data_IF_928516301057
#
_entry.id   IF_928516301057
#
_cell.length_a   1.000
_cell.length_b   1.000
_cell.length_c   1.000
_cell.angle_alpha   90.00
_cell.angle_beta   90.00
_cell.angle_gamma   90.00
#
_symmetry.space_group_name_H-M   'P 1'
#
loop_
_entity.id
_entity.type
_entity.pdbx_description
1 polymer ?
#
# COMPACT_ATOMS: atom_id res chain seq x y z
N UNK A 1 -19.41 -7.18 -6.95
CA UNK A 1 -18.07 -6.17 -6.09
C UNK A 1 -17.35 -7.33 -5.06
N UNK A 2 -16.44 -7.36 -5.43
CA UNK A 2 -15.45 -8.25 -4.45
C UNK A 2 -14.32 -7.30 -4.11
N UNK A 3 -13.61 -7.17 -3.05
CA UNK A 3 -12.30 -6.57 -2.82
C UNK A 3 -11.40 -7.55 -2.57
N UNK A 4 -10.10 -7.17 -2.72
CA UNK A 4 -8.81 -8.29 -2.27
C UNK A 4 -7.86 -7.62 -1.84
N UNK A 5 -8.01 -7.06 -0.60
CA UNK A 5 -6.86 -6.34 0.03
C UNK A 5 -5.48 -6.87 0.50
N UNK A 6 -4.45 -6.83 0.36
CA UNK A 6 -2.96 -7.12 0.41
C UNK A 6 -2.39 -6.55 1.64
N UNK A 7 -2.75 -6.67 3.28
CA UNK A 7 -2.52 -6.00 4.17
C UNK A 7 -0.87 -6.57 4.58
N UNK A 8 0.01 -6.00 4.95
CA UNK A 8 0.80 -6.23 5.96
C UNK A 8 0.58 -6.68 7.05
N UNK A 9 -0.30 -6.43 7.74
CA UNK A 9 -0.68 -6.93 8.98
C UNK A 9 -1.95 -7.78 9.39
N UNK A 10 -2.06 -8.06 10.82
CA UNK A 10 -2.90 -9.45 10.82
C UNK A 10 -4.08 -8.84 11.72
N UNK A 11 -4.86 -7.62 11.75
CA UNK A 11 -5.50 -7.25 12.12
C UNK A 11 -6.55 -6.41 10.77
N UNK A 12 -7.21 -6.35 9.84
CA UNK A 12 -8.16 -5.80 9.42
C UNK A 12 -9.20 -4.94 9.64
N UNK A 13 -8.79 -3.73 10.74
CA UNK A 13 -9.50 -2.06 10.76
C UNK A 13 -10.75 -2.64 9.27
N UNK A 14 -9.64 -2.93 8.45
CA UNK A 14 -10.73 -2.06 7.14
C UNK A 14 -11.69 -2.79 6.56
N UNK A 15 -11.63 -4.60 7.27
CA UNK A 15 -12.06 -6.00 6.82
C UNK A 15 -13.47 -5.67 7.22
N UNK A 16 -13.48 -5.07 8.93
CA UNK A 16 -14.73 -4.90 9.54
C UNK A 16 -15.49 -3.91 8.90
N UNK A 17 -14.97 -2.73 8.83
CA UNK A 17 -15.81 -1.50 8.23
C UNK A 17 -16.40 -2.01 6.53
N UNK A 18 -15.70 -2.53 5.76
CA UNK A 18 -16.06 -3.31 4.48
C UNK A 18 -17.47 -4.28 4.28
N UNK A 19 -17.15 -5.00 5.48
CA UNK A 19 -18.16 -6.24 6.04
C UNK A 19 -19.39 -5.26 6.44
N UNK A 20 -19.56 -4.53 7.25
CA UNK A 20 -20.50 -3.48 7.32
C UNK A 20 -21.64 -2.91 5.93
N UNK A 21 -20.63 -2.59 4.69
CA UNK A 21 -21.15 -2.39 3.86
C UNK A 21 -21.36 -3.81 2.70
N UNK A 22 -21.35 -4.64 3.27
CA UNK A 22 -22.15 -6.06 2.48
C UNK A 22 -21.12 -6.07 1.49
N UNK A 23 -20.02 -5.61 1.64
CA UNK A 23 -18.75 -6.04 0.31
C UNK A 23 -18.29 -7.23 0.77
N UNK A 24 -17.69 -8.21 -0.38
CA UNK A 24 -17.23 -9.45 0.15
C UNK A 24 -15.99 -9.07 0.24
N UNK A 25 -15.17 -9.56 0.75
CA UNK A 25 -13.61 -9.32 0.90
C UNK A 25 -12.64 -10.37 1.03
N UNK A 26 -11.74 -10.72 0.77
CA UNK A 26 -10.83 -11.30 0.99
C UNK A 26 -9.49 -10.30 1.56
N UNK A 27 -8.75 -11.23 2.63
CA UNK A 27 -7.46 -10.39 3.01
C UNK A 27 -6.51 -11.46 2.98
N UNK A 28 -5.12 -11.01 2.30
CA UNK A 28 -4.42 -12.06 2.05
C UNK A 28 -2.74 -11.36 2.84
N UNK A 29 -2.88 -11.82 4.40
CA UNK A 29 -2.06 -11.44 5.60
C UNK A 29 -0.88 -11.89 5.72
N UNK A 30 0.38 -11.42 5.95
CA UNK A 30 1.74 -11.95 5.89
C UNK A 30 2.99 -11.82 5.38
N UNK A 31 2.37 -10.29 4.70
CA UNK A 31 3.49 -9.86 3.71
C UNK A 31 3.16 -9.53 1.98
N UNK A 32 3.74 -8.89 1.28
CA UNK A 32 3.22 -8.68 0.33
C UNK A 32 3.10 -9.73 -0.90
N UNK A 33 2.36 -9.67 -1.24
CA UNK A 33 1.56 -10.72 -2.39
C UNK A 33 2.27 -10.67 -3.65
N UNK A 34 2.70 -9.24 -3.86
CA UNK A 34 3.78 -8.71 -5.25
C UNK A 34 5.13 -9.20 -4.88
N UNK A 35 5.36 -9.78 -3.71
CA UNK A 35 6.77 -10.59 -3.82
C UNK A 35 6.42 -12.23 -4.91
N UNK A 36 7.56 -12.56 -5.80
CA UNK A 36 7.57 -13.31 -5.88
C UNK A 36 7.31 -14.68 -6.32
N UNK A 37 7.75 -14.85 -4.47
CA UNK A 37 7.74 -16.16 -3.50
C UNK A 37 6.07 -16.28 -3.46
N UNK A 38 5.16 -15.46 -3.20
CA UNK A 38 3.84 -15.45 -2.80
C UNK A 38 2.47 -14.76 -4.27
N UNK A 39 3.25 -14.56 -5.46
CA UNK A 39 2.07 -14.88 -6.37
C UNK A 39 1.21 -16.04 -6.68
N UNK A 40 1.36 -17.57 -5.98
CA UNK A 40 0.29 -18.46 -6.09
C UNK A 40 -0.39 -18.21 -4.97
N UNK A 41 -0.55 -17.53 -3.75
CA UNK A 41 -1.69 -17.06 -2.77
C UNK A 41 -2.09 -16.24 -3.33
N UNK A 42 -2.01 -15.19 -4.09
CA UNK A 42 -2.65 -14.09 -5.20
C UNK A 42 -3.75 -15.33 -6.03
N UNK A 43 -2.95 -15.65 -6.71
CA UNK A 43 -3.78 -16.84 -8.19
C UNK A 43 -4.61 -17.53 -7.37
N UNK A 44 -4.18 -18.11 -6.66
CA UNK A 44 -5.66 -19.09 -5.35
C UNK A 44 -6.71 -18.06 -4.94
N UNK A 45 -6.70 -17.17 -4.06
CA UNK A 45 -7.80 -16.39 -3.96
C UNK A 45 -8.32 -15.59 -5.03
N UNK A 46 -7.51 -15.40 -6.31
CA UNK A 46 -8.38 -14.68 -7.53
C UNK A 46 -9.38 -15.94 -8.15
N UNK A 47 -9.02 -17.15 -8.16
CA UNK A 47 -9.33 -18.41 -8.88
C UNK A 47 -10.63 -18.45 -7.99
N UNK A 48 -10.67 -18.62 -6.33
CA UNK A 48 -11.94 -18.65 -5.96
C UNK A 48 -12.85 -17.69 -5.52
N UNK A 49 -12.50 -16.12 -5.91
CA UNK A 49 -13.16 -15.04 -6.33
C UNK A 49 -13.82 -15.45 -7.23
N UNK A 50 -12.98 -15.50 -8.49
CA UNK A 50 -14.08 -15.72 -9.88
C UNK A 50 -14.96 -16.69 -10.15
N UNK A 51 -15.18 -18.01 -8.76
CA UNK A 51 -16.07 -18.83 -8.84
C UNK A 51 -17.46 -17.78 -8.38
N UNK A 52 -17.06 -16.85 -7.90
CA UNK A 52 -18.60 -16.16 -7.26
C UNK A 52 -19.36 -15.10 -8.69
N UNK A 53 -18.34 -14.93 -9.41
CA UNK A 53 -18.69 -14.42 -10.57
C UNK A 53 -18.91 -12.88 -10.04
N UNK A 54 -18.41 -12.41 -9.65
CA UNK A 54 -18.51 -11.16 -9.31
C UNK A 54 -18.16 -9.63 -10.74
N UNK A 55 -19.22 -8.68 -10.89
CA UNK A 55 -19.26 -7.80 -11.60
C UNK A 55 -17.41 -6.91 -11.67
N UNK A 56 -16.94 -6.57 -10.12
CA UNK A 56 -15.73 -6.06 -10.41
C UNK A 56 -14.98 -6.33 -9.22
N UNK A 57 -13.83 -6.87 -9.50
CA UNK A 57 -12.84 -7.62 -8.33
C UNK A 57 -11.78 -5.70 -8.26
N UNK A 58 -11.76 -5.43 -7.01
CA UNK A 58 -10.56 -4.40 -6.78
C UNK A 58 -9.62 -4.79 -5.86
N UNK A 59 -8.49 -5.15 -6.02
CA UNK A 59 -7.23 -5.38 -5.19
C UNK A 59 -6.35 -3.96 -4.83
N UNK A 60 -6.62 -4.27 -3.56
CA UNK A 60 -5.91 -3.11 -3.08
C UNK A 60 -4.35 -4.01 -2.77
N UNK A 61 -3.76 -2.84 -3.35
CA UNK A 61 -1.89 -3.07 -3.24
C UNK A 61 -1.47 -2.37 -1.92
N UNK A 62 -0.42 -3.28 -1.04
CA UNK A 62 0.10 -2.07 -0.02
C UNK A 62 1.23 -1.37 -0.66
N UNK A 63 0.55 -0.04 0.10
CA UNK A 63 2.19 1.08 -0.48
C UNK A 63 3.25 1.03 -0.47
N UNK A 64 3.81 -0.35 -0.42
CA UNK A 64 5.46 -0.52 -0.71
C UNK A 64 5.53 -1.61 -1.34
N UNK A 65 4.51 -2.12 -2.16
CA UNK A 65 4.04 -3.14 -3.23
C UNK A 65 4.92 -2.72 -4.46
N UNK A 66 5.62 -3.75 -4.88
CA UNK A 66 5.83 -3.59 -6.78
C UNK A 66 4.62 -4.31 -7.15
N UNK A 67 3.94 -3.18 -8.20
CA UNK A 67 2.65 -3.73 -8.66
C UNK A 67 2.61 -4.43 -9.80
N UNK A 68 3.83 -4.70 -10.90
CA UNK A 68 4.46 -5.07 -12.17
C UNK A 68 3.70 -6.36 -11.97
N UNK A 69 4.53 -7.64 -11.24
CA UNK A 69 3.63 -8.46 -10.82
C UNK A 69 2.38 -9.16 -10.94
N UNK A 70 1.46 -8.32 -10.29
CA UNK A 70 -0.06 -8.20 -10.51
C UNK A 70 -0.65 -7.82 -11.95
N UNK A 71 0.13 -6.68 -12.28
CA UNK A 71 -0.77 -7.00 -13.68
C UNK A 71 -0.11 -7.51 -14.77
N UNK A 72 1.07 -8.53 -14.45
CA UNK A 72 1.05 -9.63 -15.71
C UNK A 72 0.26 -10.68 -14.97
N UNK A 73 -0.29 -11.19 -13.72
CA UNK A 73 -1.02 -12.01 -13.20
C UNK A 73 -2.23 -11.97 -13.82
N UNK A 74 -2.71 -10.86 -13.78
CA UNK A 74 -4.34 -9.83 -14.23
C UNK A 74 -4.11 -9.75 -15.51
N UNK A 75 -3.33 -10.42 -16.16
CA UNK A 75 -3.03 -10.42 -17.60
C UNK A 75 -3.24 -11.58 -18.50
N UNK A 76 -3.07 -12.23 -17.40
CA UNK A 76 -2.65 -14.24 -17.69
C UNK A 76 -4.05 -14.59 -18.38
N UNK A 77 -4.90 -14.35 -19.59
CA UNK A 77 -6.09 -14.54 -20.16
C UNK A 77 -6.42 -16.06 -20.29
N UNK A 78 -5.81 -16.53 -20.21
CA UNK A 78 -5.85 -18.27 -20.35
C UNK A 78 -6.06 -18.51 -19.05
N UNK A 79 -5.16 -18.47 -17.81
CA UNK A 79 -4.99 -18.78 -16.50
C UNK A 79 -6.77 -18.01 -15.67
N UNK A 80 -6.72 -17.31 -16.56
CA UNK A 80 -8.20 -16.18 -15.66
C UNK A 80 -9.10 -16.07 -17.44
N UNK A 81 -9.78 -17.02 -17.35
CA UNK A 81 -10.72 -16.89 -18.60
C UNK A 81 -12.22 -16.26 -18.36
N UNK A 82 -12.45 -14.86 -18.72
CA UNK A 82 -13.96 -13.81 -18.36
C UNK A 82 -13.48 -12.99 -17.79
N UNK A 83 -11.78 -12.54 -16.72
CA UNK A 83 -11.73 -11.67 -16.20
C UNK A 83 -10.35 -10.51 -17.61
N UNK A 84 -11.08 -9.13 -17.00
CA UNK A 84 -10.28 -8.64 -17.76
C UNK A 84 -10.04 -7.29 -17.15
N UNK A 85 -8.65 -7.08 -17.39
CA UNK A 85 -7.85 -6.10 -16.68
C UNK A 85 -8.05 -4.49 -17.15
N UNK A 86 -8.51 -3.60 -16.07
CA UNK A 86 -9.19 -2.66 -16.26
C UNK A 86 -8.22 -1.17 -15.84
N UNK A 87 -7.59 -1.43 -15.24
CA UNK A 87 -6.43 -0.57 -15.33
C UNK A 87 -5.66 -0.87 -13.84
N UNK A 88 -5.11 0.05 -13.41
CA UNK A 88 -3.98 0.58 -11.98
C UNK A 88 -4.25 1.92 -11.97
N UNK A 89 -4.75 2.19 -10.74
CA UNK A 89 -4.87 3.56 -10.46
C UNK A 89 -3.90 3.50 -8.80
N UNK A 90 -2.88 4.48 -8.82
CA UNK A 90 -1.94 4.98 -8.52
C UNK A 90 -2.27 5.97 -7.11
N UNK A 91 -2.32 5.82 -6.12
CA UNK A 91 -2.78 6.82 -5.10
C UNK A 91 -1.52 7.75 -4.68
N UNK A 92 -1.20 8.66 -4.71
CA UNK A 92 -0.12 9.40 -4.06
C UNK A 92 -1.08 10.66 -3.05
N UNK A 93 -0.12 10.22 -1.87
CA UNK A 93 0.25 11.20 -1.24
C UNK A 93 1.19 12.87 -1.34
N UNK A 94 0.27 13.93 -1.19
CA UNK A 94 0.84 14.86 -1.72
C UNK A 94 1.78 15.60 -0.90
N UNK A 95 1.67 15.26 0.06
CA UNK A 95 2.38 15.52 1.71
C UNK A 95 4.02 14.45 1.76
N UNK A 96 3.64 13.81 1.40
CA UNK A 96 4.97 12.50 1.64
C UNK A 96 5.62 12.65 0.16
N UNK A 97 4.77 12.63 -1.14
CA UNK A 97 5.50 12.51 -2.22
C UNK A 97 6.86 12.98 -2.36
N UNK A 98 7.39 14.21 -2.39
CA UNK A 98 8.63 14.50 -2.85
C UNK A 98 9.91 13.69 -1.91
N UNK A 99 9.59 13.43 -0.98
CA UNK A 99 10.40 12.20 0.12
C UNK A 99 10.23 10.98 -0.57
N UNK A 100 9.57 10.03 -0.74
CA UNK A 100 9.02 8.86 -1.24
C UNK A 100 9.27 8.98 -2.64
N UNK A 101 9.19 9.77 -3.61
CA UNK A 101 9.90 9.98 -4.77
C UNK A 101 11.38 10.06 -4.86
N UNK A 102 12.29 10.97 -3.89
CA UNK A 102 13.30 10.99 -4.16
C UNK A 102 14.41 9.26 -3.95
N UNK A 103 13.46 9.07 -2.33
CA UNK A 103 14.19 8.06 -1.76
C UNK A 103 13.67 6.00 -1.84
N UNK A 104 12.42 5.98 -2.72
CA UNK A 104 11.94 5.00 -3.22
C UNK A 104 11.66 4.36 -4.20
N UNK A 105 12.31 3.72 -4.54
CA UNK A 105 12.48 3.15 -6.20
C UNK A 105 10.74 2.37 -6.18
N UNK A 106 10.35 1.52 -5.58
CA UNK A 106 8.94 1.36 -5.83
C UNK A 106 8.20 2.56 -6.42
N UNK A 107 7.78 3.75 -5.82
CA UNK A 107 7.05 4.71 -6.28
C UNK A 107 6.90 5.05 -7.41
N UNK A 108 8.33 5.12 -8.22
CA UNK A 108 8.32 5.03 -9.67
C UNK A 108 8.07 4.20 -10.17
N UNK A 109 7.86 3.35 -9.80
CA UNK A 109 7.89 1.78 -10.70
C UNK A 109 5.77 1.63 -10.46
N UNK A 110 5.72 2.13 -9.51
CA UNK A 110 3.82 2.19 -8.94
C UNK A 110 3.66 3.65 -10.14
N UNK A 111 3.79 4.49 -9.91
CA UNK A 111 3.62 5.49 -11.28
C UNK A 111 4.01 4.85 -12.80
N UNK A 112 4.94 4.28 -12.75
CA UNK A 112 5.37 3.47 -14.14
C UNK A 112 4.04 2.89 -14.86
N UNK A 113 3.42 2.09 -14.07
CA UNK A 113 2.64 0.96 -14.14
C UNK A 113 1.68 1.09 -14.30
N UNK A 114 1.27 2.41 -13.36
CA UNK A 114 -0.28 3.21 -13.58
C UNK A 114 -0.82 3.30 -14.47
N UNK A 115 -2.30 3.71 -14.59
CA UNK A 115 -3.28 3.96 -16.05
C UNK A 115 -3.71 5.40 -15.76
N UNK A 116 -3.74 5.85 -13.79
CA UNK A 116 -4.16 7.36 -13.83
C UNK A 116 -3.50 7.27 -12.52
N UNK A 117 -3.55 8.23 -12.09
CA UNK A 117 -2.84 9.07 -10.72
C UNK A 117 -3.96 10.01 -9.95
N UNK A 118 -4.15 9.65 -8.97
CA UNK A 118 -4.56 10.64 -7.68
C UNK A 118 -3.85 10.85 -6.78
N UNK A 119 -3.48 12.42 -6.73
CA UNK A 119 -2.52 13.14 -5.97
C UNK A 119 -3.33 13.57 -4.83
N UNK A 120 -3.53 13.12 -3.69
CA UNK A 120 -4.48 12.55 -2.48
C UNK A 120 -3.71 13.72 -1.45
N UNK A 121 -4.61 13.90 -0.54
CA UNK A 121 -4.37 15.02 0.32
C UNK A 121 -3.77 16.43 -0.36
N UNK A 122 -4.29 17.09 -1.14
CA UNK A 122 -4.13 18.16 -1.42
C UNK A 122 -4.65 19.21 -0.51
N UNK A 123 -5.48 19.08 0.47
CA UNK A 123 -5.60 20.07 1.50
C UNK A 123 -5.09 20.36 2.58
N UNK A 124 -3.84 19.24 2.68
CA UNK A 124 -2.53 19.38 3.22
C UNK A 124 -1.36 20.28 2.84
N UNK A 125 -1.13 20.74 1.59
CA UNK A 125 -0.31 21.10 1.47
C UNK A 125 -0.51 22.43 0.41
N UNK A 126 0.44 23.25 0.07
CA UNK A 126 0.23 24.31 -0.52
C UNK A 126 -0.25 24.02 -1.87
N UNK A 127 -0.22 25.13 -2.57
CA UNK A 127 -0.05 25.02 -4.07
C UNK A 127 0.89 24.88 -4.81
N UNK A 128 1.82 25.78 -4.46
CA UNK A 128 3.43 26.21 -4.82
C UNK A 128 3.68 24.47 -5.18
N UNK A 129 3.55 23.48 -3.94
CA UNK A 129 3.95 22.37 -3.83
C UNK A 129 3.43 21.41 -4.33
N UNK A 130 1.74 21.48 -5.06
CA UNK A 130 1.20 20.45 -5.58
C UNK A 130 2.11 21.01 -7.03
N UNK A 131 1.66 22.12 -7.46
CA UNK A 131 2.54 22.23 -8.78
C UNK A 131 3.99 22.15 -9.14
N UNK A 132 4.87 21.65 -8.04
CA UNK A 132 6.36 21.26 -8.33
C UNK A 132 6.07 19.57 -8.45
N UNK A 133 5.18 19.21 -7.48
CA UNK A 133 4.83 17.64 -7.77
C UNK A 133 4.30 17.06 -9.27
N UNK A 134 3.28 17.96 -9.73
CA UNK A 134 2.80 17.99 -11.18
C UNK A 134 4.03 17.88 -12.06
N UNK A 135 4.50 18.85 -11.78
CA UNK A 135 5.71 19.04 -12.90
C UNK A 135 6.81 17.28 -13.16
N UNK A 136 7.34 17.40 -11.85
CA UNK A 136 7.55 15.99 -11.60
C UNK A 136 7.04 14.34 -12.08
N UNK A 137 5.71 14.60 -11.92
CA UNK A 137 4.89 13.56 -12.19
C UNK A 137 4.69 13.47 -14.06
N UNK A 138 4.76 14.81 -14.47
CA UNK A 138 4.47 15.16 -16.10
C UNK A 138 5.46 14.70 -16.83
N UNK A 139 7.01 15.16 -15.70
CA UNK A 139 8.28 14.96 -16.50
C UNK A 139 8.73 13.17 -16.78
N UNK A 140 7.82 12.69 -15.36
CA UNK A 140 8.01 10.73 -15.71
C UNK A 140 7.02 10.46 -16.23
N UNK A 141 5.67 10.55 -16.73
CA UNK A 141 5.05 10.26 -17.60
C UNK A 141 3.83 11.30 -18.01
N UNK A 142 3.96 11.82 -19.19
CA UNK A 142 3.44 12.69 -19.85
C UNK A 142 2.44 12.79 -20.18
N UNK A 143 1.83 11.23 -20.76
CA UNK A 143 0.69 11.18 -20.80
C UNK A 143 -0.27 10.86 -19.98
N UNK A 144 -0.15 10.30 -18.69
CA UNK A 144 -0.75 9.89 -17.61
C UNK A 144 -1.89 10.49 -16.92
N UNK A 145 -3.10 10.32 -17.11
CA UNK A 145 -4.22 11.17 -16.20
C UNK A 145 -3.75 11.58 -14.89
N UNK A 146 -3.57 12.26 -14.31
CA UNK A 146 -3.85 12.87 -13.08
C UNK A 146 -4.68 13.88 -12.51
N UNK A 147 -5.59 13.44 -11.36
CA UNK A 147 -6.30 14.42 -11.15
C UNK A 147 -5.92 14.62 -9.45
N UNK A 148 -6.42 15.33 -8.80
CA UNK A 148 -5.72 16.13 -7.36
C UNK A 148 -7.66 16.15 -6.64
N UNK A 149 -7.22 15.11 -5.72
CA UNK A 149 -8.17 14.64 -4.46
C UNK A 149 -7.66 15.11 -2.89
N UNK A 150 -8.78 15.03 -2.33
CA UNK A 150 -8.80 14.83 -1.00
C UNK A 150 -9.58 13.47 -0.61
N UNK A 151 -9.30 13.11 0.56
CA UNK A 151 -9.99 12.33 1.29
C UNK A 151 -10.01 10.47 0.41
N UNK A 152 -9.58 10.23 -0.57
CA UNK A 152 -9.50 9.43 -1.78
C UNK A 152 -10.94 9.56 -2.74
N UNK A 153 -11.56 10.46 -2.44
CA UNK A 153 -12.74 11.06 -3.08
C UNK A 153 -12.34 10.85 -4.97
N UNK A 154 -12.89 10.02 -5.61
CA UNK A 154 -12.88 9.77 -6.95
C UNK A 154 -14.21 9.99 -7.39
N UNK A 155 -14.33 10.72 -8.83
CA UNK A 155 -14.96 10.75 -9.59
C UNK A 155 -15.11 9.96 -10.79
N UNK A 156 -16.36 8.91 -11.27
CA UNK A 156 -16.59 7.75 -11.82
C UNK A 156 -16.09 8.18 -13.23
N UNK A 157 -15.98 9.53 -14.08
CA UNK A 157 -15.63 9.73 -14.97
C UNK A 157 -14.14 9.92 -15.42
N UNK A 158 -13.50 10.14 -14.30
CA UNK A 158 -11.89 9.72 -14.13
C UNK A 158 -11.31 8.53 -14.72
N UNK A 159 -12.27 7.15 -13.95
CA UNK A 159 -11.75 6.02 -14.48
C UNK A 159 -11.92 5.58 -16.13
N UNK A 160 -13.15 6.77 -16.66
CA UNK A 160 -13.19 6.43 -18.48
C UNK A 160 -12.00 7.22 -18.91
N UNK A 161 -10.76 7.80 -18.29
CA UNK A 161 -9.85 8.80 -19.14
C UNK A 161 -8.71 7.18 -19.02
N UNK A 162 -9.02 6.64 -18.19
CA UNK A 162 -7.77 5.40 -18.21
C UNK A 162 -7.54 4.97 -19.91
N UNK A 163 -6.27 5.27 -20.31
CA UNK A 163 -6.01 4.22 -21.64
C UNK A 163 -6.23 2.95 -21.62
N UNK A 164 -6.43 1.95 -22.09
CA UNK A 164 -6.40 0.64 -22.33
C UNK A 164 -5.00 0.34 -21.93
N UNK A 165 -4.94 -0.50 -21.33
CA UNK A 165 -3.47 -1.09 -20.48
C UNK A 165 -2.85 -1.02 -21.72
N UNK A 166 -1.86 -0.28 -21.50
CA UNK A 166 -0.27 -0.83 -22.89
C UNK A 166 0.36 -1.95 -22.21
N UNK A 167 0.35 -3.20 -22.71
CA UNK A 167 1.43 -4.29 -22.33
C UNK A 167 2.89 -4.31 -22.65
N UNK A 168 2.88 -3.03 -23.89
CA UNK A 168 4.35 -3.67 -24.02
C UNK A 168 5.48 -2.65 -23.42
N UNK A 169 5.12 -1.76 -22.33
CA UNK A 169 5.85 -1.02 -21.78
C UNK A 169 6.79 -1.82 -20.27
N UNK A 170 6.28 -3.32 -20.16
CA UNK A 170 7.09 -4.21 -19.77
C UNK A 170 8.94 -4.52 -19.16
N UNK A 171 8.78 -4.54 -20.39
CA UNK A 171 9.95 -5.24 -20.75
C UNK A 171 11.50 -4.29 -19.80
N UNK A 172 10.99 -3.33 -20.41
CA UNK A 172 12.27 -2.09 -19.93
C UNK A 172 12.35 -2.03 -17.84
N UNK A 173 11.18 -2.34 -17.37
CA UNK A 173 10.87 -2.05 -16.13
C UNK A 173 11.81 -3.71 -15.12
N UNK A 174 11.94 -4.52 -15.53
CA UNK A 174 12.25 -5.67 -15.16
C UNK A 174 13.63 -5.63 -14.24
N UNK A 175 14.40 -4.70 -14.29
CA UNK A 175 15.78 -4.88 -14.17
C UNK A 175 16.68 -4.25 -13.08
N UNK A 176 15.09 -3.87 -11.92
CA UNK A 176 15.96 -3.12 -10.98
C UNK A 176 15.48 -3.97 -9.72
N UNK A 177 16.18 -4.53 -9.43
CA UNK A 177 15.64 -4.95 -8.04
C UNK A 177 15.78 -4.24 -7.02
N UNK A 178 15.08 -3.87 -6.43
CA UNK A 178 14.54 -2.62 -5.07
C UNK A 178 15.15 -2.92 -4.09
N UNK A 179 16.18 -2.38 -4.44
CA UNK A 179 17.42 -2.38 -2.63
C UNK A 179 17.44 -1.64 -1.98
N UNK A 180 16.45 -0.81 -2.02
CA UNK A 180 16.31 0.46 -1.16
C UNK A 180 15.05 0.14 -0.21
N UNK A 181 14.52 -0.65 0.25
CA UNK A 181 13.82 -0.64 1.43
C UNK A 181 14.08 -1.82 1.91
N UNK A 182 14.42 -1.91 3.53
CA UNK A 182 14.66 -2.66 4.25
C UNK A 182 14.11 -2.66 5.59
N UNK A 183 13.80 -4.20 5.73
CA UNK A 183 13.02 -4.94 6.66
C UNK A 183 13.95 -4.36 8.10
N UNK A 184 13.77 -4.03 9.25
CA UNK A 184 14.16 -4.86 10.51
C UNK A 184 13.10 -4.89 11.49
N UNK A 185 13.85 -5.99 12.41
CA UNK A 185 12.79 -6.25 13.54
C UNK A 185 13.16 -5.52 14.38
N UNK A 186 12.76 -4.54 15.37
CA UNK A 186 12.95 -3.94 16.44
C UNK A 186 12.50 -4.84 18.10
N UNK A 187 13.07 -5.19 18.81
CA UNK A 187 12.59 -5.87 19.71
C UNK A 187 12.87 -4.96 21.23
N UNK A 188 11.81 -4.68 21.53
CA UNK A 188 11.65 -3.92 22.88
C UNK A 188 11.71 -4.60 24.31
N UNK A 189 12.48 -3.98 25.13
CA UNK A 189 12.70 -4.61 26.41
C UNK A 189 11.30 -4.31 27.01
N UNK A 190 10.92 -5.31 28.43
CA UNK A 190 9.31 -5.17 29.32
C UNK A 190 9.84 -4.07 29.72
N UNK A 191 10.73 -3.59 30.28
CA UNK A 191 11.12 -2.68 31.57
C UNK A 191 11.18 -1.04 30.63
N UNK A 192 10.94 -0.72 29.50
CA UNK A 192 11.21 0.87 29.15
C UNK A 192 9.88 1.26 29.05
N UNK A 193 9.49 2.28 29.72
CA UNK A 193 8.44 3.03 29.76
C UNK A 193 8.00 3.60 28.51
N UNK A 194 6.66 3.71 28.09
CA UNK A 194 5.60 3.96 26.92
C UNK A 194 5.89 5.06 26.47
N UNK A 195 6.29 5.94 27.24
CA UNK A 195 7.04 7.85 26.91
C UNK A 195 8.15 7.64 26.39
N UNK A 196 9.11 6.96 27.11
CA UNK A 196 10.40 6.74 26.59
C UNK A 196 10.39 5.59 24.92
N UNK A 197 9.38 5.22 24.89
CA UNK A 197 9.47 3.74 23.39
C UNK A 197 8.90 5.00 22.55
N UNK A 198 7.89 6.22 22.98
CA UNK A 198 7.55 7.15 22.13
C UNK A 198 8.81 8.19 22.01
N UNK A 199 8.89 8.61 22.53
CA UNK A 199 10.83 9.25 22.33
C UNK A 199 11.04 8.91 21.08
N UNK A 200 11.62 7.71 21.40
CA UNK A 200 12.22 6.52 20.85
C UNK A 200 12.52 6.69 19.10
N UNK A 201 10.80 6.03 19.29
CA UNK A 201 10.30 5.88 17.65
C UNK A 201 10.09 6.95 17.03
N UNK A 202 9.45 8.97 17.80
CA UNK A 202 9.40 9.67 17.13
C UNK A 202 10.82 10.32 16.25
N UNK A 203 12.41 9.63 17.10
CA UNK A 203 13.26 10.03 16.67
C UNK A 203 13.89 9.21 15.18
N UNK A 204 12.86 7.47 15.53
CA UNK A 204 13.47 7.00 14.09
C UNK A 204 12.38 7.53 13.20
N UNK A 205 11.11 8.22 13.02
CA UNK A 205 10.38 8.31 11.90
C UNK A 205 10.95 9.46 10.77
N UNK A 206 12.08 9.78 11.22
CA UNK A 206 12.67 10.73 9.97
C UNK A 206 13.57 10.33 8.92
N UNK A 207 13.44 8.58 9.53
CA UNK A 207 14.30 7.89 8.58
C UNK A 207 13.79 6.56 7.97
N UNK A 208 12.23 6.36 8.36
CA UNK A 208 11.54 4.97 8.20
C UNK A 208 10.35 5.69 7.60
N UNK A 209 9.54 5.01 6.56
CA UNK A 209 8.24 4.81 6.11
C UNK A 209 7.36 4.39 7.34
N UNK A 210 7.69 3.29 7.50
CA UNK A 210 6.52 2.38 8.95
C UNK A 210 7.06 2.00 9.63
N UNK A 211 6.43 1.68 10.79
CA UNK A 211 6.49 0.84 12.39
C UNK A 211 5.26 0.27 12.16
N UNK A 212 5.43 -0.79 12.89
CA UNK A 212 4.05 -1.82 12.79
C UNK A 212 4.27 -2.88 13.85
N UNK A 213 3.43 -2.96 15.23
CA UNK A 213 3.83 -4.37 15.76
C UNK A 213 2.88 -3.94 16.79
N UNK A 214 3.43 -4.76 17.81
CA UNK A 214 2.67 -4.72 19.05
C UNK A 214 3.45 -4.71 20.52
N UNK A 215 3.34 -4.10 21.45
CA UNK A 215 4.26 -4.02 22.62
C UNK A 215 3.57 -3.92 24.14
N UNK A 216 4.01 -5.18 24.79
CA UNK A 216 3.21 -5.03 26.15
C UNK A 216 4.55 -4.37 27.31
N UNK A 217 3.63 -2.78 27.97
CA UNK A 217 4.44 -2.24 28.69
C UNK A 217 3.42 -1.47 29.96
N UNK A 218 3.99 -1.48 30.72
CA UNK A 218 2.87 -1.11 32.11
C UNK A 218 1.98 -1.82 32.10
N UNK A 219 1.60 -3.36 32.28
CA UNK A 219 0.68 -4.13 32.54
C UNK A 219 -0.43 -3.76 31.17
N UNK A 220 -0.14 -3.09 30.51
CA UNK A 220 -0.97 -2.56 28.74
C UNK A 220 -0.63 -2.80 27.63
N UNK A 221 -0.96 -3.67 26.69
CA UNK A 221 -1.15 -3.80 25.47
C UNK A 221 -0.93 -2.80 24.73
N UNK A 222 -0.24 -2.47 23.54
CA UNK A 222 0.02 -1.23 22.84
C UNK A 222 0.04 -2.10 21.31
N UNK A 223 -0.55 -1.57 20.31
CA UNK A 223 -1.08 -1.22 19.26
C UNK A 223 0.08 -0.03 18.81
N UNK A 224 1.55 -0.23 17.92
CA UNK A 224 2.09 1.13 17.47
C UNK A 224 2.22 1.43 16.26
N UNK A 225 1.89 1.88 15.28
CA UNK A 225 1.56 2.21 13.81
C UNK A 225 1.68 3.48 13.42
N UNK A 226 3.08 3.61 13.16
CA UNK A 226 3.45 5.28 12.35
C UNK A 226 3.86 4.58 11.06
N UNK A 227 3.32 6.12 10.00
CA UNK A 227 3.56 6.16 8.52
C UNK A 227 4.23 7.54 8.59
N UNK A 228 5.11 7.76 7.28
CA UNK A 228 5.88 9.10 7.71
C UNK A 228 6.17 9.56 8.88
N UNK A 229 5.33 10.85 9.36
CA UNK A 229 6.13 11.65 10.70
C UNK A 229 4.66 11.00 11.59
N UNK A 230 3.71 10.65 11.26
CA UNK A 230 2.76 10.18 12.52
C UNK A 230 3.07 9.11 13.04
N UNK A 231 2.76 9.05 14.68
CA UNK A 231 2.93 7.92 14.95
C UNK A 231 1.73 7.95 15.81
N UNK A 232 0.90 6.64 16.07
CA UNK A 232 -0.32 5.83 16.80
C UNK A 232 0.43 5.28 17.56
N UNK A 233 0.39 5.04 19.08
CA UNK A 233 0.46 4.57 20.04
C UNK A 233 -0.78 4.35 20.90
N UNK A 234 -2.03 2.98 20.35
CA UNK A 234 -2.96 2.57 21.47
C UNK A 234 -3.31 1.82 22.11
N UNK A 235 -3.65 1.91 22.63
CA UNK A 235 -4.30 0.33 23.70
C UNK A 235 -5.26 0.06 22.84
N UNK A 236 -4.42 -1.45 23.06
CA UNK A 236 -5.52 -2.72 22.33
C UNK A 236 -5.60 -3.91 23.37
N UNK A 237 -6.42 -4.77 22.67
CA UNK A 237 -6.43 -5.86 23.42
C UNK A 237 -5.49 -7.31 23.21
N UNK A 238 -5.36 -8.02 24.40
CA UNK A 238 -4.64 -8.99 24.47
C UNK A 238 -4.26 -9.50 23.25
N UNK A 239 -2.65 -10.08 23.14
CA UNK A 239 -1.81 -10.34 21.37
C UNK A 239 -1.18 -11.58 22.40
N UNK A 240 -1.30 -12.16 21.12
CA UNK A 240 0.13 -13.72 21.23
C UNK A 240 1.16 -13.45 21.78
N UNK A 241 1.30 -14.28 22.80
CA UNK A 241 2.67 -13.99 23.46
C UNK A 241 3.94 -14.04 22.00
N UNK A 242 4.01 -14.67 21.19
CA UNK A 242 4.95 -14.64 19.90
C UNK A 242 4.89 -13.03 18.91
N UNK A 243 4.09 -12.03 19.53
CA UNK A 243 3.89 -10.65 18.63
C UNK A 243 4.52 -9.92 19.68
N UNK A 244 4.77 -10.45 21.08
CA UNK A 244 4.94 -9.43 22.25
C UNK A 244 6.59 -8.84 21.82
N UNK A 245 6.32 -7.19 21.69
CA UNK A 245 7.51 -6.75 22.22
C UNK A 245 8.38 -6.85 20.86
N UNK A 246 7.35 -6.97 19.27
CA UNK A 246 8.42 -6.43 18.02
C UNK A 246 7.55 -5.65 17.40
N UNK A 247 8.49 -4.85 17.09
CA UNK A 247 8.11 -3.55 15.93
C UNK A 247 8.36 -3.95 14.31
N UNK A 248 7.97 -4.22 13.47
CA UNK A 248 8.60 -3.78 12.26
C UNK A 248 8.51 -2.81 12.01
N UNK A 249 10.11 -2.11 11.22
CA UNK A 249 10.52 -1.18 10.59
C UNK A 249 10.49 -1.07 8.91
N UNK A 250 9.95 -0.46 8.18
CA UNK A 250 10.21 -0.77 7.17
C UNK A 250 11.28 0.84 6.90
N UNK A 251 13.05 0.44 6.31
CA UNK A 251 13.25 2.16 5.87
C UNK A 251 14.16 2.06 4.91
#
# INVERSE_FOLDING_TARGET
MHIIVNEFGKEGIDGELLSELGIALDEINNGSIFCSCRLDKFENVLQQVLQEKPDVIIVEASGLSDPTNVKKILNQREKFPGLEYMGCVCLLDARQFPKVYETAVVVKKQIQVSDLLLLNKKDLVKTEEIEQIQKILKAHRPDLPLHMTSYGMMEERWLQEMQKPNLETEEQLLQTADVTLRKYLLHIQEEIKLETLSHFLNMLLVDTFRIKGFVYLEDTWYLVNAVGNMLYIEPCSEKKETQKNILVILS
#
